data_IF_373115133505
#
_entry.id   IF_373115133505
#
_cell.length_a   1.000
_cell.length_b   1.000
_cell.length_c   1.000
_cell.angle_alpha   90.00
_cell.angle_beta   90.00
_cell.angle_gamma   90.00
#
_symmetry.space_group_name_H-M   'P 1'
#
loop_
_entity.id
_entity.type
_entity.pdbx_description
1 polymer ?
#
# COMPACT_ATOMS: atom_id res chain seq x y z
N UNK A 1 15.97 -7.72 -10.87
CA UNK A 1 15.48 -7.42 -9.07
C UNK A 1 14.45 -7.65 -8.68
N UNK A 2 14.07 -8.34 -7.63
CA UNK A 2 12.95 -8.42 -7.46
C UNK A 2 12.21 -7.39 -6.58
N UNK A 3 10.88 -6.69 -6.69
CA UNK A 3 10.88 -5.64 -6.05
C UNK A 3 10.52 -5.53 -4.69
N UNK A 4 10.15 -4.60 -3.58
CA UNK A 4 9.61 -4.59 -2.48
C UNK A 4 8.31 -5.22 -2.17
N UNK A 5 7.43 -4.79 -3.20
CA UNK A 5 5.97 -5.67 -2.86
C UNK A 5 6.10 -6.93 -3.59
N UNK A 6 6.87 -7.72 -4.79
CA UNK A 6 7.28 -9.02 -4.54
C UNK A 6 8.24 -9.58 -3.44
N UNK A 7 8.92 -9.06 -2.77
CA UNK A 7 9.55 -9.82 -1.68
C UNK A 7 8.72 -9.73 -0.41
N UNK A 8 7.48 -8.86 -0.02
CA UNK A 8 6.49 -8.84 0.64
C UNK A 8 5.67 -10.18 0.79
N UNK A 9 5.15 -10.30 -1.03
CA UNK A 9 4.20 -11.41 -1.55
C UNK A 9 4.72 -12.61 -1.32
N UNK A 10 6.33 -13.14 -1.17
CA UNK A 10 7.19 -14.03 -1.34
C UNK A 10 7.44 -14.19 0.02
N UNK A 11 7.02 -13.61 1.11
CA UNK A 11 7.00 -14.07 2.31
C UNK A 11 8.83 -13.54 2.61
N UNK A 12 9.67 -12.57 1.80
CA UNK A 12 10.83 -12.53 1.77
C UNK A 12 11.51 -10.87 2.52
N UNK A 13 10.31 -10.21 2.56
CA UNK A 13 10.66 -9.14 3.37
C UNK A 13 9.46 -8.48 4.24
N UNK A 14 9.50 -8.03 5.47
CA UNK A 14 8.39 -7.31 5.82
C UNK A 14 8.26 -6.30 5.25
N UNK A 15 6.87 -5.75 5.81
CA UNK A 15 6.38 -4.32 5.70
C UNK A 15 6.92 -3.39 6.05
N UNK A 16 7.32 -3.65 7.42
CA UNK A 16 8.54 -2.89 8.35
C UNK A 16 9.81 -2.70 7.86
N UNK A 17 10.15 -3.39 6.67
CA UNK A 17 11.40 -2.86 5.84
C UNK A 17 11.93 -2.01 4.81
N UNK A 18 10.29 -1.54 4.91
CA UNK A 18 9.74 -0.35 3.37
C UNK A 18 11.21 1.31 3.59
N UNK A 19 11.15 1.33 4.82
CA UNK A 19 12.35 2.21 5.37
C UNK A 19 13.87 1.99 4.80
N UNK A 20 14.20 0.89 4.77
CA UNK A 20 15.70 -0.02 4.22
C UNK A 20 15.42 0.03 2.53
N UNK A 21 14.25 -0.31 2.06
CA UNK A 21 14.23 0.07 0.54
C UNK A 21 14.34 1.76 -0.19
N UNK A 22 13.72 2.50 1.00
CA UNK A 22 13.72 3.73 0.80
C UNK A 22 15.00 4.23 0.80
N UNK A 23 15.55 3.87 1.84
CA UNK A 23 17.25 4.38 1.44
C UNK A 23 17.91 3.86 0.74
N UNK A 24 17.89 2.48 -0.06
CA UNK A 24 18.89 2.01 -0.92
C UNK A 24 18.05 2.95 -1.91
N UNK A 25 16.99 3.06 -2.49
CA UNK A 25 16.45 4.20 -3.38
C UNK A 25 17.51 5.24 -3.26
N UNK A 26 17.39 6.29 -2.37
CA UNK A 26 18.19 7.24 -2.00
C UNK A 26 19.49 7.15 -2.03
N UNK A 27 20.11 5.90 -1.97
CA UNK A 27 21.92 5.56 -2.14
C UNK A 27 22.03 5.39 -3.49
N UNK A 28 20.47 5.06 -4.36
CA UNK A 28 21.50 4.81 -5.95
C UNK A 28 21.21 3.79 -6.34
N UNK A 29 20.16 2.58 -5.67
CA UNK A 29 19.59 1.47 -6.17
C UNK A 29 18.32 2.09 -6.51
N UNK A 30 18.26 2.22 -8.01
CA UNK A 30 16.90 2.57 -8.83
C UNK A 30 17.69 3.97 -9.68
N UNK A 31 18.18 4.64 -9.73
CA UNK A 31 18.84 5.87 -10.12
C UNK A 31 17.73 6.27 -11.42
N UNK A 32 17.15 5.57 -12.47
CA UNK A 32 16.54 5.34 -13.67
C UNK A 32 15.05 5.26 -13.22
N UNK A 33 14.60 5.08 -11.60
CA UNK A 33 12.96 4.56 -11.37
C UNK A 33 12.73 5.73 -10.80
N UNK A 34 11.22 5.56 -10.98
CA UNK A 34 10.67 6.37 -9.36
C UNK A 34 10.28 5.31 -8.45
N UNK A 35 10.66 6.16 -7.19
CA UNK A 35 10.35 5.02 -5.72
C UNK A 35 8.58 4.50 -5.74
N UNK A 36 7.70 4.74 -6.71
CA UNK A 36 6.64 3.76 -6.37
C UNK A 36 7.01 2.57 -7.77
N UNK A 37 7.91 2.68 -8.72
CA UNK A 37 8.58 1.89 -9.71
C UNK A 37 9.32 1.07 -8.98
N UNK A 38 10.26 1.62 -7.77
CA UNK A 38 11.50 0.59 -7.61
C UNK A 38 10.97 -0.59 -6.36
N UNK A 39 9.70 0.30 -5.38
CA UNK A 39 9.05 -0.32 -4.28
C UNK A 39 8.18 -1.06 -5.08
N UNK A 40 7.35 -1.44 -6.31
CA UNK A 40 6.59 -1.73 -7.40
C UNK A 40 4.95 -1.60 -6.92
N UNK A 41 5.23 -0.36 -6.76
CA UNK A 41 3.78 -0.14 -6.70
C UNK A 41 3.14 1.00 -7.64
N UNK A 42 1.73 0.59 -7.97
CA UNK A 42 1.54 1.58 -9.03
C UNK A 42 1.30 3.10 -8.59
N UNK A 43 1.23 4.30 -8.99
CA UNK A 43 1.07 5.23 -8.85
C UNK A 43 -0.20 5.67 -8.03
N UNK A 44 -1.04 4.96 -7.97
CA UNK A 44 -2.61 4.87 -6.88
C UNK A 44 -2.00 4.41 -5.87
N UNK A 45 -1.52 3.08 -5.84
CA UNK A 45 -1.07 2.62 -4.50
C UNK A 45 -0.02 3.37 -3.87
N UNK A 46 1.03 4.03 -4.08
CA UNK A 46 1.62 4.92 -3.57
C UNK A 46 1.00 6.39 -3.22
N UNK A 47 0.33 6.89 -4.27
CA UNK A 47 -0.58 8.18 -3.71
C UNK A 47 -1.28 7.59 -2.05
N UNK A 48 -1.95 6.53 -2.05
CA UNK A 48 -2.83 6.16 -0.89
C UNK A 48 -1.66 5.78 0.50
N UNK A 49 -0.81 5.35 -0.25
CA UNK A 49 0.07 5.01 1.14
C UNK A 49 1.18 6.05 1.91
N UNK A 50 1.25 7.23 0.72
CA UNK A 50 1.84 8.53 1.22
C UNK A 50 0.74 9.34 2.04
N UNK A 51 -0.60 8.64 1.87
CA UNK A 51 -1.39 9.85 2.66
C UNK A 51 -1.85 8.52 3.88
N UNK A 52 -1.45 7.57 4.26
CA UNK A 52 -2.11 6.60 5.26
C UNK A 52 -1.13 5.14 5.44
N UNK A 53 0.52 5.57 5.39
CA UNK A 53 1.15 4.59 5.38
C UNK A 53 1.08 3.35 6.38
N UNK A 54 -0.42 2.93 6.92
CA UNK A 54 -0.90 1.33 7.30
C UNK A 54 -1.86 1.02 6.47
N UNK A 55 -1.56 1.85 5.34
CA UNK A 55 -2.47 1.04 3.58
C UNK A 55 -1.55 -0.06 3.53
N UNK A 56 -0.59 -0.15 3.57
CA UNK A 56 0.76 -0.89 2.82
C UNK A 56 0.50 -2.46 2.98
N UNK A 57 -0.20 -2.97 4.08
CA UNK A 57 -0.67 -4.34 4.27
C UNK A 57 -2.41 -4.34 3.07
N UNK A 58 -2.89 -3.14 3.37
CA UNK A 58 -3.67 -3.43 2.07
C UNK A 58 -3.52 -3.57 0.75
N UNK A 59 -2.21 -2.97 0.51
CA UNK A 59 -1.63 -2.96 -0.91
C UNK A 59 -1.16 -4.26 -1.02
N UNK A 60 -0.80 -5.25 -0.07
CA UNK A 60 -0.35 -6.10 -0.10
C UNK A 60 -1.35 -7.58 -0.57
N UNK A 61 -2.13 -7.16 0.65
CA UNK A 61 -3.01 -8.21 0.64
C UNK A 61 -4.20 -7.99 -0.74
N UNK A 62 -4.55 -6.58 -0.90
CA UNK A 62 -4.87 -6.45 -2.56
C UNK A 62 -4.35 -7.46 -3.75
N UNK A 63 -2.85 -7.47 -4.07
CA UNK A 63 -1.90 -7.62 -4.89
C UNK A 63 -1.96 -9.58 -4.62
N UNK A 64 -2.00 -9.99 -3.39
CA UNK A 64 -2.11 -11.46 -2.83
C UNK A 64 -3.20 -11.87 -3.43
N UNK A 65 -4.50 -11.21 -3.41
CA UNK A 65 -5.77 -11.94 -3.86
C UNK A 65 -5.88 -11.38 -5.25
N UNK A 66 -5.23 -10.63 -5.88
CA UNK A 66 -5.33 -10.02 -7.44
C UNK A 66 -6.68 -9.38 -7.56
N UNK A 67 -6.89 -8.40 -6.76
CA UNK A 67 -7.95 -7.67 -6.80
C UNK A 67 -7.88 -6.12 -6.80
N UNK A 68 -8.40 -5.16 -7.31
CA UNK A 68 -8.07 -3.75 -7.27
C UNK A 68 -7.88 -3.64 -5.75
N UNK A 69 -7.26 -2.21 -5.92
CA UNK A 69 -6.57 -1.35 -4.64
C UNK A 69 -8.44 -0.64 -3.53
N UNK A 70 -9.28 -0.49 -4.62
CA UNK A 70 -10.96 0.36 -4.03
C UNK A 70 -11.65 -1.51 -3.52
N UNK A 71 -11.19 -2.14 -4.18
CA UNK A 71 -11.92 -3.54 -3.45
C UNK A 71 -11.82 -3.81 -2.14
N UNK A 72 -10.14 -4.45 -1.98
CA UNK A 72 -9.70 -4.09 -1.21
C UNK A 72 -9.90 -3.53 -0.28
N UNK A 73 -9.50 -2.07 -0.31
CA UNK A 73 -10.58 -1.16 0.95
C UNK A 73 -11.91 -1.13 1.40
N UNK A 74 -12.58 -1.53 0.39
CA UNK A 74 -14.01 -1.69 0.64
C UNK A 74 -13.94 -3.33 2.19
N UNK A 75 -13.46 -4.09 1.20
CA UNK A 75 -13.29 -5.48 2.13
C UNK A 75 -12.75 -4.82 3.73
N UNK A 76 -11.86 -4.27 3.36
CA UNK A 76 -11.32 -3.69 4.61
C UNK A 76 -12.61 -2.63 5.71
N UNK A 77 -13.08 -1.97 5.39
CA UNK A 77 -13.82 -1.11 5.48
C UNK A 77 -14.95 -2.47 6.33
N UNK A 78 -15.43 -3.22 5.25
CA UNK A 78 -16.25 -4.15 6.07
C UNK A 78 -15.99 -4.69 7.64
N UNK A 79 -14.53 -5.35 7.44
CA UNK A 79 -14.07 -5.92 8.53
C UNK A 79 -13.98 -4.38 9.58
N UNK A 80 -13.45 -3.21 9.23
CA UNK A 80 -13.87 -2.74 10.22
C UNK A 80 -14.67 -2.20 10.81
N UNK A 81 -15.82 -2.11 10.16
CA UNK A 81 -17.01 -1.60 10.71
C UNK A 81 -17.67 -2.50 11.36
N UNK A 82 -17.41 -3.85 11.01
CA UNK A 82 -17.42 -5.13 12.57
C UNK A 82 -16.69 -4.43 13.86
N UNK A 83 -16.09 -3.69 13.79
CA UNK A 83 -14.91 -3.08 14.92
C UNK A 83 -15.27 -1.61 15.50
N UNK A 84 -16.11 -1.24 16.57
CA UNK A 84 -16.66 -0.48 16.66
C UNK A 84 -15.53 0.51 17.02
N UNK A 85 -14.18 0.65 17.34
CA UNK A 85 -13.53 1.05 17.94
C UNK A 85 -12.61 2.24 16.81
N UNK A 86 -12.64 1.34 15.08
CA UNK A 86 -11.93 1.98 14.26
C UNK A 86 -12.29 3.37 12.98
N UNK A 87 -13.34 4.06 13.54
CA UNK A 87 -14.07 4.89 12.96
C UNK A 87 -12.95 5.94 12.49
N UNK A 88 -11.62 6.01 13.05
CA UNK A 88 -10.62 7.14 12.58
C UNK A 88 -10.09 6.13 11.08
N UNK A 89 -10.08 5.52 10.98
CA UNK A 89 -9.29 4.58 9.87
C UNK A 89 -10.24 4.64 8.78
N UNK A 90 -11.85 4.13 9.14
CA UNK A 90 -12.48 4.30 8.12
C UNK A 90 -12.92 5.47 7.43
N UNK A 91 -12.67 6.54 8.23
CA UNK A 91 -13.08 8.03 7.70
C UNK A 91 -11.87 8.43 6.52
N UNK A 92 -10.90 8.10 7.13
CA UNK A 92 -9.79 8.55 5.87
C UNK A 92 -9.86 7.30 4.88
N UNK A 93 -10.15 6.10 4.70
CA UNK A 93 -10.09 5.41 3.68
C UNK A 93 -11.69 5.67 2.82
N UNK A 94 -12.45 6.06 3.51
CA UNK A 94 -13.96 6.65 2.35
C UNK A 94 -13.41 7.92 1.81
N UNK A 95 -12.48 9.02 2.39
CA UNK A 95 -12.19 10.25 1.85
C UNK A 95 -11.15 9.81 0.69
N UNK A 96 -10.38 8.47 0.77
CA UNK A 96 -9.89 8.45 -0.35
C UNK A 96 -10.46 7.70 -1.49
N UNK A 97 -11.48 6.79 -1.36
CA UNK A 97 -12.36 6.55 -2.21
C UNK A 97 -13.38 7.70 -3.09
N UNK A 98 -13.78 8.78 -2.47
CA UNK A 98 -14.67 9.33 -2.47
C UNK A 98 -13.67 10.22 -3.70
N UNK A 99 -12.18 10.59 -3.37
CA UNK A 99 -11.75 11.83 -3.79
C UNK A 99 -11.14 10.83 -5.48
N UNK A 100 -11.30 9.61 -5.32
CA UNK A 100 -10.62 8.66 -6.67
C UNK A 100 -11.92 9.13 -7.75
N UNK A 101 -13.16 8.42 -7.49
CA UNK A 101 -14.50 8.78 -8.12
C UNK A 101 -14.84 9.98 -9.10
N UNK A 102 -14.12 10.91 -8.96
CA UNK A 102 -14.81 12.74 -9.20
C UNK A 102 -13.45 13.04 -10.37
#
# INVERSE_FOLDING_TARGET
MKKFIELCLSGDAFLDEIDDYIDQWHEGEGEDLELHEFLGMSEEEYSLWLKCPKQLATIISARERSISIEEAMNDEIYELVARADQANQISKIKEWLAKKGK
#
